data_IF_184256862254
#
_entry.id   IF_184256862254
#
_cell.length_a   1.000
_cell.length_b   1.000
_cell.length_c   1.000
_cell.angle_alpha   90.00
_cell.angle_beta   90.00
_cell.angle_gamma   90.00
#
_symmetry.space_group_name_H-M   'P 1'
#
loop_
_entity.id
_entity.type
_entity.pdbx_description
1 polymer ?
#
# COMPACT_ATOMS: atom_id res chain seq x y z
N UNK A 1 1.59 -6.82 -7.65
CA UNK A 1 2.33 -5.58 -7.96
C UNK A 1 3.67 -5.65 -7.38
N UNK A 2 4.79 -5.17 -7.88
CA UNK A 2 6.27 -5.22 -7.45
C UNK A 2 6.59 -4.09 -6.45
N UNK A 3 7.20 -4.83 -5.60
CA UNK A 3 7.87 -4.03 -4.30
C UNK A 3 8.78 -2.78 -4.87
N UNK A 4 9.15 -1.67 -4.77
CA UNK A 4 9.51 -0.23 -5.06
C UNK A 4 10.74 -0.66 -5.64
N UNK A 5 11.93 -1.59 -4.87
CA UNK A 5 13.26 -1.63 -5.65
C UNK A 5 13.40 -2.35 -6.78
N UNK A 6 12.00 -2.91 -7.56
CA UNK A 6 11.79 -3.83 -8.85
C UNK A 6 10.88 -3.21 -9.87
N UNK A 7 11.01 -1.45 -9.21
CA UNK A 7 10.23 -0.97 -10.46
C UNK A 7 10.94 -0.18 -11.21
N UNK A 8 10.75 0.33 -12.25
CA UNK A 8 11.38 1.51 -13.65
C UNK A 8 10.55 3.12 -12.95
N UNK A 9 12.19 3.84 -13.07
CA UNK A 9 11.33 5.20 -13.32
C UNK A 9 10.00 5.99 -13.20
N UNK A 10 9.20 5.24 -14.37
CA UNK A 10 7.82 5.43 -14.31
C UNK A 10 6.76 5.16 -13.60
N UNK A 11 6.94 4.04 -13.33
CA UNK A 11 5.90 3.39 -12.10
C UNK A 11 6.37 3.59 -10.68
N UNK A 12 7.52 4.25 -10.56
CA UNK A 12 8.06 4.91 -9.45
C UNK A 12 7.22 6.28 -9.29
N UNK A 13 7.19 7.09 -10.46
CA UNK A 13 6.73 8.50 -10.23
C UNK A 13 5.40 8.58 -10.25
N UNK A 14 5.08 7.73 -11.39
CA UNK A 14 3.05 7.25 -11.05
C UNK A 14 3.16 7.19 -9.38
N UNK A 15 3.40 5.82 -8.94
CA UNK A 15 3.03 5.95 -7.35
C UNK A 15 2.89 6.69 -6.55
N UNK A 16 4.27 7.76 -6.44
CA UNK A 16 5.09 9.05 -5.75
C UNK A 16 3.58 9.94 -6.36
N UNK A 17 3.11 10.11 -7.60
CA UNK A 17 2.25 10.87 -7.91
C UNK A 17 1.17 10.73 -6.79
N UNK A 18 0.60 9.35 -7.15
CA UNK A 18 -0.73 8.62 -6.68
C UNK A 18 -0.95 9.00 -4.94
N UNK A 19 0.60 9.00 -4.55
CA UNK A 19 0.19 9.12 -3.05
C UNK A 19 0.27 10.48 -2.85
N UNK A 20 0.57 11.47 -3.27
CA UNK A 20 0.68 13.11 -3.28
C UNK A 20 -1.05 13.02 -3.48
N UNK A 21 -1.34 13.03 -4.78
CA UNK A 21 -2.73 13.29 -4.95
C UNK A 21 -4.26 12.40 -3.67
N UNK A 22 -3.57 11.67 -3.52
CA UNK A 22 -4.16 10.82 -2.02
C UNK A 22 -4.19 11.49 -0.94
N UNK A 23 -2.86 12.12 -0.53
CA UNK A 23 -2.16 12.78 0.47
C UNK A 23 -3.23 14.16 0.58
N UNK A 24 -3.51 14.73 -0.41
CA UNK A 24 -4.29 15.95 -0.80
C UNK A 24 -6.01 15.69 -0.43
N UNK A 25 -6.43 14.70 -1.34
CA UNK A 25 -7.89 14.44 -0.54
C UNK A 25 -7.89 14.10 1.28
N UNK A 26 -6.68 13.66 1.70
CA UNK A 26 -7.07 13.51 3.11
C UNK A 26 -6.93 14.82 3.71
N UNK A 27 -6.23 15.46 3.55
CA UNK A 27 -6.19 16.67 3.88
C UNK A 27 -7.88 17.53 3.85
N UNK A 28 -7.74 17.33 1.96
CA UNK A 28 -9.13 17.93 1.96
C UNK A 28 -10.34 17.71 2.81
N UNK A 29 -10.18 16.65 3.05
CA UNK A 29 -11.21 15.47 3.51
C UNK A 29 -11.41 15.67 5.46
N UNK A 30 -10.50 15.99 6.32
CA UNK A 30 -9.89 16.49 7.65
C UNK A 30 -10.52 18.19 7.95
N UNK A 31 -9.82 18.64 6.69
CA UNK A 31 -10.33 20.08 6.99
C UNK A 31 -11.60 20.15 6.26
N UNK A 32 -12.34 19.69 6.04
CA UNK A 32 -13.89 20.27 5.38
C UNK A 32 -14.71 19.40 6.34
N UNK A 33 -14.20 18.70 7.86
CA UNK A 33 -15.58 18.21 8.79
C UNK A 33 -15.84 19.44 9.77
N UNK A 34 -17.14 19.22 10.01
CA UNK A 34 -17.60 20.03 10.96
C UNK A 34 -17.51 20.02 12.08
N UNK A 35 -17.17 19.97 13.40
CA UNK A 35 -17.38 19.75 14.38
C UNK A 35 -18.20 20.02 15.56
N UNK A 36 -19.44 19.85 16.30
CA UNK A 36 -20.71 20.02 16.89
C UNK A 36 -19.91 21.23 17.91
N UNK A 37 -20.10 22.26 18.17
CA UNK A 37 -19.06 23.58 19.01
C UNK A 37 -19.80 23.36 20.43
N UNK A 38 -20.74 21.95 20.91
CA UNK A 38 -20.86 21.92 21.86
C UNK A 38 -21.54 20.85 22.16
N UNK A 39 -20.08 20.29 23.24
CA UNK A 39 -20.88 18.94 24.02
C UNK A 39 -21.06 17.71 23.74
N UNK A 40 -21.89 17.35 22.48
CA UNK A 40 -22.31 16.28 21.72
C UNK A 40 -21.58 15.30 20.71
N UNK A 41 -20.83 14.60 21.11
CA UNK A 41 -20.49 13.52 20.28
C UNK A 41 -19.21 13.08 19.74
N UNK A 42 -18.78 12.12 19.13
CA UNK A 42 -17.85 12.10 18.54
C UNK A 42 -18.22 12.05 16.86
N UNK A 43 -19.92 12.51 16.50
CA UNK A 43 -19.93 12.58 15.18
C UNK A 43 -19.82 14.12 14.38
N UNK A 44 -19.37 14.22 13.19
CA UNK A 44 -19.26 15.48 12.50
C UNK A 44 -20.05 15.61 11.42
N UNK A 45 -20.08 16.35 10.80
CA UNK A 45 -20.46 16.87 10.04
C UNK A 45 -19.70 17.09 8.25
N UNK A 46 -19.96 15.90 6.95
CA UNK A 46 -19.29 16.11 6.34
C UNK A 46 -19.89 17.32 5.36
N UNK A 47 -19.18 18.48 5.11
CA UNK A 47 -19.16 19.51 4.28
C UNK A 47 -19.28 19.03 2.89
N UNK A 48 -19.41 19.71 1.38
CA UNK A 48 -19.65 19.03 0.20
C UNK A 48 -18.49 18.68 -0.52
N UNK A 49 -17.27 19.46 -0.04
CA UNK A 49 -16.01 19.11 -0.42
C UNK A 49 -15.50 17.79 0.16
N UNK A 50 -16.26 16.90 1.68
CA UNK A 50 -15.33 16.15 2.50
C UNK A 50 -15.90 15.11 2.10
N UNK A 51 -17.40 15.07 1.06
CA UNK A 51 -18.08 14.52 0.46
C UNK A 51 -17.30 13.63 -0.62
N UNK A 52 -17.05 15.05 -1.44
CA UNK A 52 -16.27 14.61 -2.58
C UNK A 52 -14.91 14.09 -2.24
N UNK A 53 -14.00 14.53 -1.35
CA UNK A 53 -13.13 13.86 -1.17
C UNK A 53 -12.95 12.18 -0.68
N UNK A 54 -13.81 12.40 0.19
CA UNK A 54 -14.19 10.90 0.38
C UNK A 54 -14.90 9.84 -1.01
N UNK A 55 -15.31 10.24 -1.68
CA UNK A 55 -15.99 9.46 -2.65
C UNK A 55 -14.85 9.01 -3.85
N UNK A 56 -13.64 9.79 -3.79
CA UNK A 56 -12.33 10.13 -4.55
C UNK A 56 -11.41 9.37 -3.74
N UNK A 57 -11.83 9.42 -1.94
CA UNK A 57 -10.62 8.52 -1.78
C UNK A 57 -11.19 6.95 -1.73
N UNK A 58 -12.04 6.55 -2.01
CA UNK A 58 -12.66 5.23 -1.72
C UNK A 58 -12.20 4.59 -2.86
N UNK A 59 -12.18 5.30 -4.33
CA UNK A 59 -12.05 5.00 -5.79
C UNK A 59 -10.68 4.46 -5.68
N UNK A 60 -9.61 5.03 -5.08
CA UNK A 60 -7.86 4.41 -4.87
C UNK A 60 -7.65 4.16 -4.03
N UNK A 61 -8.60 4.04 -2.50
CA UNK A 61 -7.83 3.06 -1.20
C UNK A 61 -7.24 1.75 -1.83
N UNK A 62 -7.45 1.43 -2.07
CA UNK A 62 -7.13 -0.36 -2.49
C UNK A 62 -5.90 -0.42 -3.22
N UNK A 63 -5.60 0.44 -4.18
CA UNK A 63 -4.29 0.97 -4.50
C UNK A 63 -3.14 1.52 -4.02
N UNK A 64 -3.77 2.72 -3.22
CA UNK A 64 -3.07 2.99 -2.27
C UNK A 64 -2.51 2.11 -1.26
N UNK A 65 -3.17 1.62 -0.82
CA UNK A 65 -2.82 0.76 0.23
C UNK A 65 -1.71 -0.26 0.05
N UNK A 66 -1.83 -1.07 -1.34
CA UNK A 66 -1.03 -1.85 -1.48
C UNK A 66 0.07 -1.10 -1.81
N UNK A 67 0.29 0.12 -2.29
CA UNK A 67 1.44 1.43 -3.05
C UNK A 67 2.38 1.26 -1.50
N UNK A 68 1.72 1.55 -0.65
CA UNK A 68 2.44 1.86 0.95
C UNK A 68 2.93 0.57 2.04
N UNK A 69 2.10 -0.42 1.09
CA UNK A 69 2.72 -2.06 1.93
C UNK A 69 3.75 -2.41 0.97
N UNK A 70 3.59 -2.15 -0.49
CA UNK A 70 4.91 -1.95 -0.87
C UNK A 70 6.62 -1.19 -0.97
N UNK A 71 5.96 -0.14 -0.71
CA UNK A 71 7.03 0.38 0.34
C UNK A 71 7.74 0.14 1.66
N UNK A 72 7.68 -1.03 2.26
CA UNK A 72 7.41 -1.41 2.96
C UNK A 72 7.17 -0.78 4.43
N UNK A 73 5.89 0.24 4.18
CA UNK A 73 5.56 1.14 5.25
C UNK A 73 4.10 0.23 5.99
N UNK A 74 4.15 0.07 7.43
CA UNK A 74 3.54 -0.35 8.37
C UNK A 74 1.87 0.63 8.04
N UNK A 75 0.70 0.11 7.78
CA UNK A 75 -0.22 0.79 8.22
C UNK A 75 -1.02 0.09 9.64
N UNK A 76 -0.43 -0.37 10.62
CA UNK A 76 -1.28 -0.81 11.23
C UNK A 76 -0.65 -0.09 12.77
N UNK A 77 -1.39 0.16 13.81
CA UNK A 77 -1.30 0.81 14.99
C UNK A 77 -2.23 -0.08 15.75
N UNK A 78 -1.36 -0.28 16.85
CA UNK A 78 -1.87 -0.67 17.87
C UNK A 78 -2.67 0.00 18.89
N UNK A 79 -4.09 -0.38 19.06
CA UNK A 79 -4.72 0.95 20.33
C UNK A 79 -4.87 0.05 20.94
N UNK A 80 -4.49 0.57 22.50
CA UNK A 80 -5.06 -0.09 24.01
C UNK A 80 -5.89 0.83 24.41
N UNK A 81 -7.15 0.56 25.30
CA UNK A 81 -7.55 1.85 25.88
C UNK A 81 -6.71 2.11 27.16
N UNK A 82 -7.21 2.75 27.92
CA UNK A 82 -7.10 3.42 29.40
C UNK A 82 -6.77 1.85 30.61
N UNK A 83 -5.94 1.50 31.30
CA UNK A 83 -6.72 0.26 32.30
C UNK A 83 -7.70 0.27 33.05
N UNK A 84 -7.54 1.85 33.13
CA UNK A 84 -8.62 2.35 34.17
C UNK A 84 -10.10 1.83 33.80
N UNK A 85 -10.35 2.23 32.58
CA UNK A 85 -11.89 2.24 31.37
C UNK A 85 -11.90 0.54 31.01
N UNK A 86 -11.09 0.02 30.93
CA UNK A 86 -11.40 -1.63 29.55
C UNK A 86 -11.60 -0.96 29.06
N UNK A 87 -11.35 -1.94 27.93
CA UNK A 87 -11.58 -2.17 26.48
C UNK A 87 -10.63 -3.21 26.41
N UNK A 88 -11.12 -3.66 24.35
CA UNK A 88 -10.40 -4.59 23.49
C UNK A 88 -9.17 -3.95 22.95
N UNK A 89 -7.89 -3.99 22.98
CA UNK A 89 -6.28 -3.85 22.56
C UNK A 89 -6.83 -4.86 21.30
N UNK A 90 -6.37 -4.03 20.24
CA UNK A 90 -6.43 -4.56 19.13
C UNK A 90 -5.55 -3.48 18.64
N UNK A 91 -5.29 -3.97 16.93
CA UNK A 91 -4.67 -3.66 15.47
C UNK A 91 -5.56 -2.95 14.77
N UNK A 92 -5.35 -1.94 14.71
CA UNK A 92 -5.99 -1.08 13.61
C UNK A 92 -5.46 -0.81 12.64
N UNK A 93 -5.98 -1.05 11.27
CA UNK A 93 -5.45 -0.73 9.79
C UNK A 93 -5.90 1.02 9.49
N UNK A 94 -5.25 1.42 9.99
CA UNK A 94 -5.82 3.62 9.65
C UNK A 94 -5.60 3.78 8.55
N UNK A 95 -5.42 2.93 7.12
CA UNK A 95 -5.84 3.77 5.97
C UNK A 95 -7.31 3.28 5.87
N UNK A 96 -7.41 1.65 6.13
CA UNK A 96 -8.86 1.42 5.87
C UNK A 96 -9.96 1.77 6.89
N UNK A 97 -9.63 2.48 8.24
CA UNK A 97 -10.25 2.92 8.99
C UNK A 97 -10.34 4.58 9.03
N UNK A 98 -9.69 5.17 7.79
CA UNK A 98 -9.40 6.77 7.48
C UNK A 98 -11.16 7.52 7.93
N UNK A 99 -12.02 6.72 8.02
CA UNK A 99 -13.74 7.63 7.99
C UNK A 99 -13.25 7.51 9.48
N UNK A 100 -12.81 6.47 10.53
CA UNK A 100 -13.42 6.22 12.01
C UNK A 100 -12.27 6.39 12.35
N UNK A 101 -10.89 7.24 12.45
CA UNK A 101 -10.18 7.46 12.83
C UNK A 101 -10.00 8.06 14.42
N UNK A 102 -11.23 8.76 14.61
CA UNK A 102 -11.59 9.52 15.57
C UNK A 102 -12.29 8.70 16.85
N UNK A 103 -13.28 8.00 16.49
CA UNK A 103 -13.75 6.78 17.09
C UNK A 103 -12.47 6.09 17.87
N UNK A 104 -11.33 5.84 17.23
CA UNK A 104 -10.37 4.91 17.68
C UNK A 104 -9.23 6.26 18.93
N UNK A 105 -8.98 7.15 18.68
CA UNK A 105 -8.74 8.50 19.26
C UNK A 105 -7.69 8.41 18.24
N UNK A 106 -6.97 8.14 17.24
CA UNK A 106 -6.01 8.04 16.67
C UNK A 106 -6.46 9.68 15.42
N UNK A 107 -4.98 10.19 15.82
CA UNK A 107 -5.18 11.57 15.55
C UNK A 107 -5.12 11.35 13.64
N UNK A 108 -5.42 12.04 12.47
CA UNK A 108 -5.19 11.83 11.47
C UNK A 108 -4.03 12.36 11.01
N UNK A 109 -3.28 12.99 11.34
CA UNK A 109 -1.83 13.52 11.36
C UNK A 109 -0.97 11.82 11.48
N UNK A 110 -1.39 11.28 11.88
CA UNK A 110 -0.52 9.81 12.23
C UNK A 110 -0.58 8.99 10.88
N UNK A 111 -1.86 9.18 10.30
CA UNK A 111 -2.26 8.60 8.80
C UNK A 111 -1.28 9.29 7.76
N UNK A 112 -1.14 10.47 7.92
CA UNK A 112 -0.44 11.73 6.88
C UNK A 112 1.06 11.13 6.60
N UNK A 113 1.50 11.06 7.98
CA UNK A 113 2.52 10.53 8.97
C UNK A 113 3.61 9.00 7.60
N UNK A 114 2.22 8.15 8.01
CA UNK A 114 2.83 7.08 6.91
C UNK A 114 3.23 6.97 5.74
N UNK A 115 1.95 8.37 4.79
CA UNK A 115 1.59 8.75 3.81
C UNK A 115 2.93 9.08 3.57
N UNK A 116 3.49 10.28 3.86
CA UNK A 116 4.81 11.05 3.26
C UNK A 116 5.94 9.94 3.33
N UNK A 117 6.08 8.68 4.73
CA UNK A 117 7.13 8.24 4.91
C UNK A 117 7.08 7.49 3.64
N UNK A 118 5.77 6.94 2.93
CA UNK A 118 5.53 6.16 1.86
C UNK A 118 6.14 6.50 0.49
N UNK A 119 5.83 8.32 0.14
CA UNK A 119 6.29 9.37 -0.21
C UNK A 119 7.77 9.13 -0.40
N UNK A 120 8.58 9.38 0.42
CA UNK A 120 9.81 9.66 0.48
C UNK A 120 10.75 8.64 0.61
N UNK A 121 10.50 7.35 0.62
CA UNK A 121 10.90 5.84 -0.20
C UNK A 121 10.98 6.20 -1.41
N UNK A 122 9.63 6.51 -2.09
CA UNK A 122 9.75 6.80 -3.39
C UNK A 122 10.78 7.38 -3.73
N UNK A 123 10.87 8.68 -3.11
CA UNK A 123 11.54 9.27 -3.70
C UNK A 123 12.85 9.32 -3.81
N UNK A 124 13.39 8.53 -2.52
CA UNK A 124 15.05 8.66 -2.45
C UNK A 124 15.17 7.47 -3.22
N UNK A 125 14.73 6.30 -3.74
CA UNK A 125 14.78 5.70 -4.85
C UNK A 125 14.74 5.93 -6.15
N UNK A 126 14.00 6.90 -6.21
CA UNK A 126 14.13 7.81 -8.10
C UNK A 126 15.10 7.48 -8.35
N UNK A 127 16.98 8.03 -7.91
CA UNK A 127 18.33 7.47 -8.96
C UNK A 127 18.17 5.82 -8.98
N UNK A 128 17.84 5.40 -7.66
CA UNK A 128 17.98 3.90 -8.05
C UNK A 128 17.33 3.18 -9.22
N UNK A 129 16.03 3.88 -9.50
CA UNK A 129 14.84 3.64 -10.34
C UNK A 129 15.63 3.89 -11.72
N UNK A 130 15.84 4.83 -11.83
CA UNK A 130 16.79 5.27 -13.58
C UNK A 130 17.57 4.56 -13.68
N UNK A 131 18.68 4.28 -12.80
CA UNK A 131 19.50 2.84 -13.06
C UNK A 131 19.00 1.93 -13.49
N UNK A 132 17.86 1.23 -12.76
CA UNK A 132 17.22 0.28 -13.33
C UNK A 132 16.65 0.28 -14.67
N UNK A 133 15.75 1.07 -14.81
CA UNK A 133 15.27 1.91 -16.41
C UNK A 133 16.29 1.31 -17.10
N UNK A 134 17.66 2.15 -17.14
CA UNK A 134 18.51 2.29 -18.27
C UNK A 134 19.03 0.91 -18.39
N UNK A 135 19.80 0.11 -17.27
CA UNK A 135 20.13 -0.91 -17.11
C UNK A 135 19.69 -2.27 -18.02
N UNK A 136 20.20 -3.40 -19.17
CA UNK A 136 19.31 -3.74 -19.78
C UNK A 136 19.13 -5.11 -19.04
N UNK A 137 20.28 -5.18 -17.56
CA UNK A 137 19.93 -6.69 -17.17
C UNK A 137 18.85 -6.54 -16.57
N UNK A 138 17.84 -5.41 -15.97
CA UNK A 138 17.35 -5.22 -15.32
C UNK A 138 16.05 -5.62 -15.91
N UNK A 139 15.75 -5.25 -16.74
CA UNK A 139 14.38 -5.81 -17.98
C UNK A 139 15.13 -7.32 -18.32
N UNK A 140 15.88 -7.87 -18.82
CA UNK A 140 15.84 -9.32 -18.65
C UNK A 140 15.31 -10.27 -17.01
N UNK A 141 15.74 -9.34 -16.29
CA UNK A 141 15.34 -9.79 -14.88
C UNK A 141 13.76 -9.69 -14.73
N UNK A 142 13.70 -8.68 -15.33
CA UNK A 142 11.86 -8.65 -15.52
C UNK A 142 11.10 -9.50 -16.16
N UNK A 143 11.80 -9.90 -17.14
CA UNK A 143 11.51 -10.82 -18.50
C UNK A 143 11.46 -12.14 -17.60
N UNK A 144 12.62 -12.74 -16.98
CA UNK A 144 12.88 -13.92 -16.56
C UNK A 144 11.56 -13.82 -15.29
N UNK A 145 11.37 -13.08 -14.18
CA UNK A 145 10.44 -13.17 -13.52
C UNK A 145 9.01 -13.19 -13.50
N UNK A 146 8.83 -12.81 -14.74
CA UNK A 146 7.61 -12.57 -15.86
C UNK A 146 7.21 -14.41 -16.05
N UNK A 147 8.49 -14.84 -16.43
CA UNK A 147 8.25 -16.63 -17.29
C UNK A 147 8.36 -17.28 -16.42
N UNK A 148 9.21 -17.41 -14.97
CA UNK A 148 9.16 -17.88 -14.00
C UNK A 148 7.72 -18.20 -13.58
N UNK A 149 6.96 -16.48 -13.22
CA UNK A 149 5.66 -16.46 -12.97
C UNK A 149 4.18 -17.08 -13.27
N UNK A 150 4.63 -17.67 -15.18
CA UNK A 150 3.69 -17.78 -16.18
C UNK A 150 2.84 -19.41 -15.22
N UNK A 151 3.62 -20.26 -14.97
CA UNK A 151 3.27 -21.99 -14.47
C UNK A 151 2.29 -21.55 -13.14
N UNK A 152 2.44 -20.72 -12.32
CA UNK A 152 1.96 -20.50 -10.80
C UNK A 152 0.56 -19.94 -11.20
N UNK A 153 0.74 -18.87 -11.93
CA UNK A 153 -0.30 -18.14 -13.01
C UNK A 153 -1.50 -19.32 -13.25
N UNK A 154 -1.26 -20.10 -14.34
CA UNK A 154 -1.79 -21.10 -14.95
C UNK A 154 -2.28 -21.76 -13.57
N UNK A 155 -1.83 -22.66 -12.55
CA UNK A 155 -2.32 -23.18 -11.61
C UNK A 155 -3.48 -22.63 -10.96
N UNK A 156 -2.95 -20.89 -10.81
CA UNK A 156 -3.92 -19.96 -10.19
C UNK A 156 -5.44 -20.40 -11.01
N UNK A 157 -5.50 -20.50 -12.40
CA UNK A 157 -6.64 -20.41 -13.11
C UNK A 157 -7.16 -21.63 -12.67
N UNK A 158 -6.54 -22.90 -12.65
CA UNK A 158 -7.65 -23.99 -12.07
C UNK A 158 -8.22 -24.41 -10.75
N UNK A 159 -8.00 -23.22 -10.07
CA UNK A 159 -8.91 -22.90 -8.61
C UNK A 159 -7.78 -23.37 -7.47
N UNK A 160 -5.89 -23.68 -8.09
CA UNK A 160 -5.01 -23.43 -6.48
C UNK A 160 -5.04 -21.66 -6.63
N UNK A 161 -4.91 -22.35 -4.88
CA UNK A 161 -4.23 -20.82 -4.11
C UNK A 161 -2.94 -20.51 -4.88
N UNK A 162 -2.76 -20.05 -6.04
CA UNK A 162 -1.46 -19.41 -6.35
C UNK A 162 -0.41 -19.33 -5.27
N UNK A 163 -0.85 -18.25 -4.64
CA UNK A 163 -0.10 -18.04 -3.19
C UNK A 163 1.12 -18.55 -2.40
N UNK A 164 -0.47 -19.56 -1.71
CA UNK A 164 0.17 -20.94 -1.37
C UNK A 164 0.58 -21.64 -1.74
N UNK A 165 0.47 -22.04 -3.56
CA UNK A 165 1.64 -22.78 -3.74
C UNK A 165 3.05 -22.36 -3.89
N UNK A 166 2.85 -20.99 -4.17
CA UNK A 166 4.08 -20.15 -4.24
C UNK A 166 4.93 -20.30 -3.37
N UNK A 167 4.27 -20.27 -2.06
CA UNK A 167 5.14 -20.08 -0.41
C UNK A 167 5.07 -21.43 -0.23
N UNK A 168 4.70 -22.66 -0.98
CA UNK A 168 5.16 -23.92 -0.57
C UNK A 168 6.53 -24.26 -0.71
N UNK A 169 7.29 -25.55 0.13
CA UNK A 169 8.72 -25.93 -0.22
C UNK A 169 8.44 -25.96 -1.41
N UNK A 170 7.56 -27.47 -2.09
CA UNK A 170 7.67 -27.26 -3.47
C UNK A 170 7.48 -26.41 -4.47
N UNK A 171 7.02 -25.62 -4.61
CA UNK A 171 6.79 -24.27 -4.93
C UNK A 171 7.83 -23.18 -5.20
N UNK A 172 8.65 -23.44 -3.90
CA UNK A 172 10.22 -22.92 -4.03
C UNK A 172 11.32 -23.72 -4.94
N UNK A 173 10.84 -24.94 -4.57
CA UNK A 173 11.79 -26.09 -5.56
C UNK A 173 11.73 -25.29 -7.03
N UNK A 174 10.69 -25.78 -7.46
CA UNK A 174 10.32 -25.64 -8.73
C UNK A 174 10.71 -23.91 -9.13
N UNK A 175 10.63 -23.21 -8.48
CA UNK A 175 10.74 -21.44 -8.90
C UNK A 175 12.58 -21.79 -8.98
N UNK A 176 13.38 -21.85 -7.97
CA UNK A 176 14.49 -21.92 -8.55
C UNK A 176 14.72 -22.57 -9.26
N UNK A 177 14.49 -24.33 -9.73
CA UNK A 177 14.85 -24.77 -10.96
C UNK A 177 14.33 -23.82 -12.44
N UNK A 178 13.16 -23.15 -12.19
CA UNK A 178 12.94 -22.03 -13.48
C UNK A 178 13.85 -20.83 -13.69
N UNK A 179 14.29 -20.57 -12.66
CA UNK A 179 15.15 -19.29 -12.58
C UNK A 179 16.47 -19.95 -13.11
N UNK A 180 17.09 -20.73 -12.57
CA UNK A 180 18.42 -21.90 -13.44
C UNK A 180 18.18 -21.79 -14.60
N UNK A 181 17.27 -22.57 -14.86
CA UNK A 181 16.94 -23.19 -16.49
C UNK A 181 16.96 -21.38 -16.84
N UNK A 182 16.17 -20.71 -17.02
CA UNK A 182 16.01 -18.88 -17.63
C UNK A 182 17.34 -18.68 -17.55
N UNK A 183 18.15 -18.51 -16.97
CA UNK A 183 19.35 -17.86 -16.36
C UNK A 183 20.79 -18.26 -17.51
N UNK A 184 20.41 -19.89 -17.19
CA UNK A 184 21.37 -20.61 -18.46
C UNK A 184 21.21 -20.28 -19.68
N UNK A 185 20.16 -20.04 -19.91
CA UNK A 185 19.58 -20.03 -21.83
C UNK A 185 19.93 -18.54 -22.28
N UNK A 186 20.14 -17.73 -21.33
CA UNK A 186 20.50 -15.72 -21.63
C UNK A 186 21.39 -15.66 -21.40
#
# INVERSE_FOLDING_TARGET
MNNYKKITIWENNNRSKLLQDFKDLVVTYFNNLEYPSYGGGFEFTEKEEAKEARSKINKILDKTYSIIILAGVSLTVFQAPPPAIGGIACDIDILHSIFNLHRFQIPHEELLDHIERAIGIYENDRSNAIIRTINPFFWIALVIDYLVSLPFKLFGKVGFSQKNIELSTVGKIIKYILYFVFYSIL
#
